data_IF_691867749575
#
_entry.id   IF_691867749575
#
_cell.length_a   1.000
_cell.length_b   1.000
_cell.length_c   1.000
_cell.angle_alpha   90.00
_cell.angle_beta   90.00
_cell.angle_gamma   90.00
#
_symmetry.space_group_name_H-M   'P 1'
#
loop_
_entity.id
_entity.type
_entity.pdbx_description
1 polymer ?
#
# COMPACT_ATOMS: atom_id res chain seq x y z
N UNK A 1 -33.20 16.27 -7.58
CA UNK A 1 -31.93 16.69 -8.48
C UNK A 1 -31.11 17.34 -7.41
N UNK A 2 -31.47 18.54 -6.27
CA UNK A 2 -30.71 18.78 -5.81
C UNK A 2 -29.95 17.93 -4.63
N UNK A 3 -30.76 16.72 -4.13
CA UNK A 3 -30.39 16.15 -3.09
C UNK A 3 -29.35 14.76 -3.24
N UNK A 4 -29.23 14.29 -4.72
CA UNK A 4 -28.81 13.23 -5.06
C UNK A 4 -27.12 14.14 -5.40
N UNK A 5 -27.12 15.11 -5.74
CA UNK A 5 -25.52 16.13 -5.70
C UNK A 5 -24.70 16.30 -4.75
N UNK A 6 -25.57 16.61 -3.59
CA UNK A 6 -25.11 17.04 -2.02
C UNK A 6 -24.80 15.54 -1.19
N UNK A 7 -25.48 14.18 -1.44
CA UNK A 7 -25.42 13.04 -1.04
C UNK A 7 -23.85 12.55 -1.70
N UNK A 8 -23.73 12.40 -3.06
CA UNK A 8 -22.36 12.07 -4.04
C UNK A 8 -21.29 13.06 -3.51
N UNK A 9 -21.64 14.51 -3.25
CA UNK A 9 -20.14 15.38 -3.31
C UNK A 9 -19.79 14.53 -1.50
N UNK A 10 -21.01 15.15 -0.45
CA UNK A 10 -20.42 14.45 0.76
C UNK A 10 -19.90 13.30 0.77
N UNK A 11 -20.52 11.88 0.17
CA UNK A 11 -19.66 10.51 -0.50
C UNK A 11 -18.20 10.43 -0.39
N UNK A 12 -18.19 11.17 -1.57
CA UNK A 12 -16.56 11.81 -2.14
C UNK A 12 -15.70 12.34 -1.05
N UNK A 13 -16.52 13.05 -0.35
CA UNK A 13 -15.45 13.97 0.59
C UNK A 13 -15.19 13.74 1.60
N UNK A 14 -16.02 12.60 1.79
CA UNK A 14 -16.14 11.62 3.37
C UNK A 14 -14.82 10.17 2.84
N UNK A 15 -14.86 9.59 1.61
CA UNK A 15 -13.90 8.66 1.34
C UNK A 15 -12.74 9.14 0.85
N UNK A 16 -12.53 10.13 0.52
CA UNK A 16 -11.27 10.68 0.15
C UNK A 16 -10.40 11.68 1.67
N UNK A 17 -11.61 11.65 2.75
CA UNK A 17 -10.57 11.70 4.11
C UNK A 17 -10.68 10.72 4.66
N UNK A 18 -11.31 9.54 4.85
CA UNK A 18 -10.89 7.98 4.81
C UNK A 18 -9.56 8.01 4.03
N UNK A 19 -9.52 7.85 2.94
CA UNK A 19 -8.34 7.37 2.11
C UNK A 19 -6.97 8.07 2.76
N UNK A 20 -7.03 9.27 3.03
CA UNK A 20 -5.63 9.60 4.07
C UNK A 20 -5.48 9.58 4.84
N UNK A 21 -6.48 9.38 6.94
CA UNK A 21 -6.12 8.61 7.57
C UNK A 21 -5.84 7.13 7.57
N UNK A 22 -5.91 6.30 6.67
CA UNK A 22 -5.66 4.95 7.08
C UNK A 22 -4.65 4.38 6.71
N UNK A 23 -4.05 3.73 7.68
CA UNK A 23 -2.65 3.52 7.91
C UNK A 23 -2.52 1.98 6.79
N UNK A 24 -3.44 1.20 6.67
CA UNK A 24 -3.92 0.02 5.92
C UNK A 24 -3.83 -0.15 4.67
N UNK A 25 -2.70 -0.12 3.72
CA UNK A 25 -2.77 0.58 2.27
C UNK A 25 -3.81 0.07 1.80
N UNK A 26 -4.54 -1.34 1.33
CA UNK A 26 -5.56 -1.86 0.66
C UNK A 26 -6.61 -1.25 1.44
N UNK A 27 -6.96 -0.82 2.40
CA UNK A 27 -8.46 -0.37 2.98
C UNK A 27 -8.25 1.02 2.69
N UNK A 28 -7.10 1.86 2.08
CA UNK A 28 -7.34 3.14 1.67
C UNK A 28 -7.49 3.26 0.45
N UNK A 29 -6.70 2.77 -0.60
CA UNK A 29 -7.68 1.95 -1.79
C UNK A 29 -9.02 1.83 -2.00
N UNK A 30 -9.40 1.02 -1.15
CA UNK A 30 -10.48 0.58 -1.51
C UNK A 30 -11.78 1.68 -1.05
N UNK A 31 -11.25 3.04 -0.08
CA UNK A 31 -12.12 4.18 -0.33
C UNK A 31 -11.50 4.97 -1.37
N UNK A 32 -10.97 4.77 -2.07
CA UNK A 32 -10.31 5.90 -3.19
C UNK A 32 -10.86 5.15 -4.04
N UNK A 33 -11.64 3.95 -4.80
CA UNK A 33 -12.18 3.17 -5.58
C UNK A 33 -13.73 4.18 -5.25
N UNK A 34 -13.84 4.00 -4.02
CA UNK A 34 -15.65 4.56 -3.76
C UNK A 34 -15.73 5.93 -3.79
N UNK A 35 -14.58 6.94 -3.73
CA UNK A 35 -14.80 8.25 -4.58
C UNK A 35 -14.50 8.60 -5.30
N UNK A 36 -13.94 7.89 -6.62
CA UNK A 36 -14.02 8.18 -8.11
C UNK A 36 -15.73 7.25 -8.54
N UNK A 37 -16.13 5.92 -7.71
CA UNK A 37 -17.75 5.86 -8.05
C UNK A 37 -18.35 7.05 -7.78
N UNK A 38 -17.99 8.22 -6.67
CA UNK A 38 -18.92 9.13 -6.59
C UNK A 38 -19.15 9.82 -7.51
N UNK A 39 -17.66 10.01 -7.84
CA UNK A 39 -17.21 11.06 -9.09
C UNK A 39 -18.09 10.95 -10.43
N UNK A 40 -18.14 9.29 -10.51
CA UNK A 40 -19.02 8.67 -11.68
C UNK A 40 -20.39 9.48 -11.81
N UNK A 41 -21.34 9.36 -11.03
CA UNK A 41 -22.66 9.79 -10.75
C UNK A 41 -22.61 10.91 -10.84
N UNK A 42 -21.59 12.11 -10.42
CA UNK A 42 -21.58 13.39 -10.19
C UNK A 42 -21.88 14.09 -11.86
N UNK A 43 -20.68 13.06 -12.76
CA UNK A 43 -20.56 13.27 -14.12
C UNK A 43 -21.73 13.05 -14.61
N UNK A 44 -22.01 11.70 -14.18
CA UNK A 44 -23.66 11.59 -14.73
C UNK A 44 -24.47 12.74 -14.68
N UNK A 45 -24.78 13.14 -13.59
CA UNK A 45 -26.01 14.33 -13.55
C UNK A 45 -24.84 15.46 -14.23
N UNK A 46 -24.37 15.84 -14.28
CA UNK A 46 -23.98 16.98 -15.13
C UNK A 46 -24.32 16.82 -16.92
N UNK A 47 -24.99 15.24 -17.09
CA UNK A 47 -25.48 15.12 -18.14
C UNK A 47 -24.19 14.71 -19.18
N UNK A 48 -23.13 14.01 -18.76
CA UNK A 48 -21.67 14.29 -19.24
C UNK A 48 -21.87 12.20 -19.14
N UNK A 49 -22.54 11.50 -19.87
CA UNK A 49 -22.73 10.20 -19.73
C UNK A 49 -21.44 9.54 -20.45
N UNK A 50 -20.65 9.80 -21.33
CA UNK A 50 -19.51 9.18 -21.71
C UNK A 50 -18.15 9.56 -21.11
N UNK A 51 -18.36 10.91 -20.01
CA UNK A 51 -17.09 10.82 -19.06
C UNK A 51 -17.53 9.72 -17.95
N UNK A 52 -18.75 9.81 -17.76
CA UNK A 52 -19.33 9.17 -16.39
C UNK A 52 -18.80 7.24 -16.57
N UNK A 53 -19.38 7.05 -18.37
CA UNK A 53 -18.46 5.86 -18.71
C UNK A 53 -17.49 5.36 -18.31
N UNK A 54 -16.40 6.53 -18.81
CA UNK A 54 -14.95 6.15 -18.94
C UNK A 54 -14.29 6.54 -17.48
N UNK A 55 -14.84 7.10 -16.43
CA UNK A 55 -14.80 6.78 -15.29
C UNK A 55 -14.65 5.95 -15.03
N UNK A 56 -15.80 4.88 -14.68
CA UNK A 56 -15.77 3.48 -14.18
C UNK A 56 -15.20 2.67 -15.37
N UNK A 57 -14.89 2.71 -16.24
CA UNK A 57 -13.88 1.92 -16.93
C UNK A 57 -12.91 1.76 -17.07
N UNK A 58 -12.29 3.00 -17.18
CA UNK A 58 -10.53 3.46 -16.91
C UNK A 58 -10.34 3.47 -15.65
N UNK A 59 -10.71 4.63 -14.81
CA UNK A 59 -10.52 5.15 -13.38
C UNK A 59 -10.63 4.26 -12.63
N UNK A 60 -11.59 4.07 -12.21
CA UNK A 60 -12.14 3.02 -11.21
C UNK A 60 -12.20 1.39 -11.58
N UNK A 61 -12.53 1.13 -12.32
CA UNK A 61 -11.66 -0.09 -12.93
C UNK A 61 -10.39 -0.65 -13.38
N UNK A 62 -9.90 -0.03 -14.36
CA UNK A 62 -8.19 -0.65 -15.05
C UNK A 62 -7.36 0.01 -14.02
N UNK A 63 -6.97 1.13 -14.26
CA UNK A 63 -5.89 2.20 -13.13
C UNK A 63 -6.21 1.65 -11.92
N UNK A 64 -7.40 1.85 -11.09
CA UNK A 64 -7.57 1.37 -9.89
C UNK A 64 -7.35 -0.31 -9.55
N UNK A 65 -7.78 -1.16 -10.26
CA UNK A 65 -7.32 -2.49 -10.01
C UNK A 65 -5.85 -2.51 -9.98
N UNK A 66 -5.36 -2.06 -11.62
CA UNK A 66 -4.06 -2.29 -11.28
C UNK A 66 -3.10 -1.47 -10.34
N UNK A 67 -3.42 -0.79 -9.74
CA UNK A 67 -2.91 0.43 -8.39
C UNK A 67 -2.82 -0.37 -7.39
N UNK A 68 -4.03 -1.70 -6.95
CA UNK A 68 -3.99 -2.09 -5.89
C UNK A 68 -3.44 -3.17 -6.17
N UNK A 69 -3.44 -3.99 -7.53
CA UNK A 69 -2.75 -4.63 -7.23
C UNK A 69 -0.93 -4.47 -7.13
N UNK A 70 -0.35 -3.66 -7.60
CA UNK A 70 0.90 -3.07 -7.53
C UNK A 70 1.51 -2.59 -5.71
N UNK A 71 0.21 -2.26 -5.41
CA UNK A 71 0.81 -2.25 -3.92
C UNK A 71 0.68 -3.28 -3.14
N UNK A 72 -0.13 -4.49 -3.27
CA UNK A 72 -0.29 -5.29 -2.70
C UNK A 72 1.00 -6.34 -3.07
N UNK A 73 1.53 -6.48 -4.15
CA UNK A 73 2.98 -7.16 -4.58
C UNK A 73 3.86 -6.01 -3.87
N UNK A 74 3.93 -4.77 -3.56
CA UNK A 74 4.88 -4.19 -3.07
C UNK A 74 5.20 -4.51 -2.02
N UNK A 75 3.85 -4.67 -0.83
CA UNK A 75 4.07 -5.19 0.42
C UNK A 75 4.35 -5.87 0.90
N UNK A 76 5.16 -7.11 -0.14
CA UNK A 76 5.73 -7.90 0.56
C UNK A 76 7.71 -7.90 1.16
N UNK A 77 7.65 -6.35 0.89
CA UNK A 77 9.25 -6.77 1.32
C UNK A 77 9.45 -6.26 2.65
N UNK A 78 8.73 -7.43 3.88
CA UNK A 78 9.46 -7.46 5.18
C UNK A 78 9.64 -8.78 5.86
N UNK A 79 10.90 -8.68 4.69
CA UNK A 79 12.16 -9.48 5.86
C UNK A 79 13.36 -9.35 5.54
N UNK A 80 13.57 -8.51 6.47
CA UNK A 80 15.30 -7.70 6.44
C UNK A 80 15.85 -8.85 7.87
N UNK A 81 15.01 -10.32 7.96
CA UNK A 81 15.45 -11.04 8.95
C UNK A 81 16.30 -11.87 8.48
N UNK A 82 17.54 -12.30 7.40
CA UNK A 82 18.49 -12.87 7.30
C UNK A 82 19.43 -12.26 8.00
N UNK A 83 19.57 -11.44 9.21
CA UNK A 83 20.70 -10.73 9.91
C UNK A 83 20.46 -11.75 11.40
N UNK A 84 21.33 -12.80 10.99
CA UNK A 84 22.40 -13.55 12.10
C UNK A 84 22.04 -13.25 13.76
N UNK A 85 21.03 -13.86 14.07
CA UNK A 85 20.74 -14.38 15.79
C UNK A 85 20.00 -15.23 16.28
N UNK A 86 20.29 -16.31 15.39
CA UNK A 86 19.25 -17.92 15.87
C UNK A 86 20.67 -18.61 16.25
N UNK A 87 22.24 -18.60 15.84
CA UNK A 87 23.24 -18.74 16.09
C UNK A 87 23.89 -18.62 17.93
N UNK A 88 23.33 -17.84 18.22
CA UNK A 88 23.27 -17.09 19.60
C UNK A 88 22.18 -17.55 20.21
N UNK A 89 22.59 -18.66 21.47
CA UNK A 89 22.24 -18.59 23.05
C UNK A 89 21.04 -20.81 22.34
N UNK A 90 21.60 -21.27 22.11
CA UNK A 90 21.55 -22.56 22.58
C UNK A 90 22.74 -22.48 24.10
N UNK A 91 22.09 -22.46 24.80
CA UNK A 91 22.94 -22.45 26.50
C UNK A 91 23.49 -23.50 26.97
N UNK A 92 24.13 -24.46 26.04
CA UNK A 92 24.60 -26.06 26.56
C UNK A 92 26.51 -25.76 25.23
N UNK A 93 26.49 -24.63 24.40
CA UNK A 93 27.96 -24.86 24.12
C UNK A 93 28.92 -23.32 24.03
N UNK A 94 28.86 -22.47 25.09
CA UNK A 94 29.38 -21.04 25.39
C UNK A 94 31.09 -21.46 25.91
N UNK A 95 31.57 -22.47 25.22
CA UNK A 95 32.82 -22.78 25.74
C UNK A 95 33.84 -23.20 24.56
N UNK A 96 33.06 -23.28 23.20
CA UNK A 96 33.87 -23.66 22.07
C UNK A 96 33.83 -22.29 21.19
N UNK A 97 33.42 -21.53 21.24
CA UNK A 97 33.02 -20.22 20.11
C UNK A 97 34.19 -18.93 20.20
N UNK A 98 34.64 -18.60 21.52
CA UNK A 98 35.54 -17.70 21.30
C UNK A 98 36.95 -18.00 21.43
N UNK A 99 37.29 -18.71 20.62
CA UNK A 99 38.65 -18.74 19.81
C UNK A 99 38.55 -18.36 18.25
N UNK A 100 37.17 -18.39 17.89
CA UNK A 100 36.76 -18.19 16.64
C UNK A 100 36.74 -16.95 15.98
N UNK A 101 37.08 -15.87 16.92
CA UNK A 101 36.93 -14.30 16.86
C UNK A 101 38.20 -13.83 16.11
N UNK A 102 38.74 -14.20 15.14
CA UNK A 102 39.70 -13.58 14.19
C UNK A 102 40.14 -13.57 12.88
N UNK A 103 38.78 -13.77 12.52
CA UNK A 103 38.87 -13.66 11.11
C UNK A 103 37.32 -13.08 9.97
N UNK A 104 36.90 -12.54 10.45
CA UNK A 104 35.91 -11.65 10.13
C UNK A 104 35.47 -10.47 9.63
N UNK A 105 36.49 -9.60 9.34
CA UNK A 105 36.00 -8.50 8.76
C UNK A 105 37.95 -8.23 7.86
N UNK A 106 37.17 -8.42 6.21
CA UNK A 106 38.09 -7.78 5.39
C UNK A 106 37.78 -6.55 5.09
N UNK A 107 38.35 -5.28 6.43
CA UNK A 107 38.55 -4.09 5.63
C UNK A 107 39.52 -3.58 5.18
N UNK A 108 39.43 -2.81 4.14
CA UNK A 108 40.57 -2.45 3.36
C UNK A 108 41.93 -2.23 4.08
N UNK A 109 43.27 -2.38 4.08
CA UNK A 109 44.14 -1.65 4.68
C UNK A 109 45.70 -2.42 3.62
N UNK A 110 46.04 -1.97 2.48
CA UNK A 110 47.59 -1.52 2.17
C UNK A 110 47.82 -3.00 1.11
N UNK A 111 47.91 -2.53 -0.18
CA UNK A 111 48.79 -2.31 -1.04
C UNK A 111 48.46 -1.43 -2.69
#
# INVERSE_FOLDING_TARGET
MHYTFYLTAAVAIVSTAMVIFHKNAVHALLYLVTSLLSVAVIFYQFGAPLAAALEVIIYAGAIMVLVIFVIMMLNQGGCGGCTGTSLVAAPHLDRAGAALGHTAYPVASTD
#
